data_IF_444704876051
#
_entry.id   IF_444704876051
#
_cell.length_a   1.000
_cell.length_b   1.000
_cell.length_c   1.000
_cell.angle_alpha   90.00
_cell.angle_beta   90.00
_cell.angle_gamma   90.00
#
_symmetry.space_group_name_H-M   'P 1'
#
loop_
_entity.id
_entity.type
_entity.pdbx_description
1 polymer ?
#
# COMPACT_ATOMS: atom_id res chain seq x y z
N UNK A 1 -33.27 -19.64 -0.07
CA UNK A 1 -31.53 -19.71 0.68
C UNK A 1 -31.86 -18.20 0.63
N UNK A 2 -31.65 -17.68 1.82
CA UNK A 2 -31.18 -16.08 2.16
C UNK A 2 -30.46 -15.86 1.73
N UNK A 3 -30.15 -14.90 0.94
CA UNK A 3 -28.92 -14.37 0.56
C UNK A 3 -28.14 -13.01 1.87
N UNK A 4 -27.79 -13.86 2.68
CA UNK A 4 -27.25 -12.98 3.87
C UNK A 4 -25.84 -11.99 3.22
N UNK A 5 -26.12 -10.62 2.31
CA UNK A 5 -25.36 -9.91 2.62
C UNK A 5 -26.49 -8.46 1.99
N UNK A 6 -26.62 -7.57 2.66
CA UNK A 6 -27.15 -6.11 2.28
C UNK A 6 -26.73 -5.86 0.89
N UNK A 7 -27.07 -5.51 0.50
CA UNK A 7 -26.66 -4.73 -1.15
C UNK A 7 -26.55 -3.20 -0.91
N UNK A 8 -25.03 -3.02 -0.55
CA UNK A 8 -24.81 -2.00 -1.32
C UNK A 8 -24.30 -1.93 -2.49
N UNK A 9 -25.09 -1.25 -3.30
CA UNK A 9 -24.55 -1.06 -4.89
C UNK A 9 -24.85 -2.08 -5.99
N UNK A 10 -25.25 -1.78 -7.27
CA UNK A 10 -25.65 -2.76 -7.98
C UNK A 10 -24.16 -2.95 -8.62
N UNK A 11 -23.01 -2.92 -7.71
CA UNK A 11 -21.92 -3.58 -9.11
C UNK A 11 -21.20 -4.79 -7.86
N UNK A 12 -21.68 -5.31 -6.91
CA UNK A 12 -21.03 -6.33 -6.40
C UNK A 12 -20.60 -7.49 -7.12
N UNK A 13 -22.15 -7.75 -8.55
CA UNK A 13 -21.50 -8.83 -8.92
C UNK A 13 -20.19 -8.93 -10.05
N UNK A 14 -20.06 -7.84 -10.42
CA UNK A 14 -18.90 -7.38 -11.32
C UNK A 14 -17.82 -7.62 -10.27
N UNK A 15 -17.47 -7.45 -9.24
CA UNK A 15 -16.63 -7.44 -8.39
C UNK A 15 -16.01 -8.67 -8.00
N UNK A 16 -17.32 -10.07 -8.02
CA UNK A 16 -17.14 -11.01 -7.54
C UNK A 16 -16.67 -11.96 -9.02
N UNK A 17 -17.06 -11.62 -10.24
CA UNK A 17 -16.22 -12.35 -11.72
C UNK A 17 -15.00 -11.82 -12.07
N UNK A 18 -14.50 -10.54 -11.32
CA UNK A 18 -13.44 -10.28 -11.55
C UNK A 18 -11.93 -11.00 -10.78
N UNK A 19 -12.70 -11.07 -9.22
CA UNK A 19 -12.28 -12.29 -7.83
C UNK A 19 -12.01 -13.54 -8.76
N UNK A 20 -13.47 -13.87 -8.97
CA UNK A 20 -13.12 -15.26 -9.89
C UNK A 20 -12.42 -15.83 -10.75
N UNK A 21 -12.08 -14.60 -11.60
CA UNK A 21 -11.09 -14.81 -13.15
C UNK A 21 -9.46 -14.46 -11.91
N UNK A 22 -9.54 -13.30 -10.74
CA UNK A 22 -8.24 -13.65 -10.49
C UNK A 22 -7.73 -14.83 -9.89
N UNK A 23 -8.81 -15.55 -9.61
CA UNK A 23 -8.71 -17.28 -8.33
C UNK A 23 -8.09 -17.91 -9.56
N UNK A 24 -8.70 -17.87 -10.57
CA UNK A 24 -8.48 -19.07 -11.99
C UNK A 24 -7.67 -18.56 -12.52
N UNK A 25 -6.79 -17.38 -12.69
CA UNK A 25 -5.56 -16.98 -13.20
C UNK A 25 -3.87 -17.72 -12.82
N UNK A 26 -4.28 -17.57 -11.39
CA UNK A 26 -2.74 -18.19 -10.46
C UNK A 26 -2.98 -20.10 -10.76
N UNK A 27 -3.74 -20.51 -10.96
CA UNK A 27 -4.05 -21.67 -11.50
C UNK A 27 -3.47 -22.12 -12.45
N UNK A 28 -4.27 -21.55 -13.64
CA UNK A 28 -3.28 -21.54 -14.81
C UNK A 28 -2.40 -21.06 -15.06
N UNK A 29 -1.77 -19.85 -14.42
CA UNK A 29 -0.34 -19.62 -15.00
C UNK A 29 0.50 -20.53 -14.38
N UNK A 30 0.35 -21.01 -13.11
CA UNK A 30 0.80 -22.34 -12.94
C UNK A 30 1.29 -23.97 -13.61
N UNK A 31 0.03 -23.79 -14.17
CA UNK A 31 -0.03 -25.11 -14.99
C UNK A 31 0.74 -24.76 -16.17
N UNK A 32 0.49 -23.85 -16.79
CA UNK A 32 2.10 -23.31 -17.75
C UNK A 32 3.31 -23.28 -18.00
N UNK A 33 3.26 -22.87 -16.26
CA UNK A 33 4.91 -23.04 -15.85
C UNK A 33 5.38 -24.37 -15.67
N UNK A 34 4.52 -25.37 -15.17
CA UNK A 34 5.11 -26.47 -14.94
C UNK A 34 5.31 -27.41 -16.37
N UNK A 35 4.02 -26.61 -17.87
CA UNK A 35 4.37 -27.38 -18.53
C UNK A 35 5.32 -26.92 -19.18
N UNK A 36 5.70 -25.89 -19.29
CA UNK A 36 6.91 -25.09 -20.03
C UNK A 36 8.69 -25.56 -19.28
N UNK A 37 8.30 -25.76 -18.22
CA UNK A 37 9.12 -26.76 -17.37
C UNK A 37 9.23 -27.82 -17.71
N UNK A 38 8.20 -28.76 -18.18
CA UNK A 38 8.20 -30.04 -18.41
C UNK A 38 8.86 -30.37 -20.00
N UNK A 39 8.78 -29.42 -20.74
CA UNK A 39 9.27 -29.57 -21.93
C UNK A 39 10.24 -28.85 -22.27
N UNK A 40 10.88 -28.04 -21.15
CA UNK A 40 12.18 -27.62 -21.57
C UNK A 40 12.61 -26.36 -22.32
N UNK A 41 11.17 -25.46 -22.20
CA UNK A 41 11.45 -24.09 -22.96
C UNK A 41 11.95 -23.04 -22.50
N UNK A 42 12.83 -22.46 -22.89
CA UNK A 42 13.76 -21.48 -22.69
C UNK A 42 12.59 -19.79 -21.87
N UNK A 43 13.25 -19.94 -20.87
CA UNK A 43 12.28 -19.07 -19.55
C UNK A 43 11.72 -17.80 -20.21
N UNK A 44 12.17 -17.32 -20.92
CA UNK A 44 11.40 -15.64 -21.45
C UNK A 44 10.45 -16.03 -22.28
N UNK A 45 10.04 -17.61 -22.77
CA UNK A 45 8.60 -17.91 -23.01
C UNK A 45 7.56 -17.61 -22.17
N UNK A 46 7.90 -17.86 -21.00
CA UNK A 46 6.50 -17.42 -19.43
C UNK A 46 5.88 -16.27 -19.56
N UNK A 47 6.65 -14.99 -19.69
CA UNK A 47 5.93 -13.73 -19.81
C UNK A 47 5.38 -13.56 -20.81
N UNK A 48 6.00 -13.55 -21.99
CA UNK A 48 5.87 -13.50 -23.34
C UNK A 48 4.54 -13.91 -23.22
N UNK A 49 4.16 -15.31 -22.89
CA UNK A 49 2.73 -16.03 -22.92
C UNK A 49 1.43 -15.20 -22.12
N UNK A 50 2.11 -14.69 -20.62
CA UNK A 50 1.16 -14.11 -20.06
C UNK A 50 0.83 -12.77 -20.58
N UNK A 51 2.17 -12.02 -21.37
CA UNK A 51 1.58 -10.71 -21.62
C UNK A 51 0.10 -11.07 -23.20
N UNK A 52 0.39 -11.89 -24.29
CA UNK A 52 -0.44 -12.60 -24.52
C UNK A 52 -2.01 -12.99 -24.49
N UNK A 53 -1.45 -13.61 -22.92
CA UNK A 53 -2.93 -14.41 -22.46
C UNK A 53 -3.61 -12.90 -21.66
N UNK A 54 -3.11 -12.14 -21.37
CA UNK A 54 -4.07 -10.51 -21.23
C UNK A 54 -4.26 -9.85 -22.09
N UNK A 55 -3.35 -9.61 -23.44
CA UNK A 55 -4.25 -8.91 -24.38
C UNK A 55 -5.22 -9.72 -24.73
N UNK A 56 -5.15 -11.20 -25.22
CA UNK A 56 -6.00 -11.93 -26.19
C UNK A 56 -7.43 -11.87 -24.68
N UNK A 57 -7.48 -12.29 -23.24
CA UNK A 57 -8.37 -11.79 -22.60
C UNK A 57 -9.22 -10.74 -22.60
N UNK A 58 -8.20 -9.34 -22.79
CA UNK A 58 -8.92 -7.83 -22.70
C UNK A 58 -9.52 -7.67 -24.24
N UNK A 59 -8.93 -8.53 -25.37
CA UNK A 59 -9.54 -8.04 -26.76
C UNK A 59 -10.85 -9.15 -26.53
N UNK A 60 -10.77 -10.58 -25.66
CA UNK A 60 -12.10 -11.07 -26.20
C UNK A 60 -13.28 -10.63 -25.07
N UNK A 61 -12.74 -9.82 -23.80
CA UNK A 61 -13.64 -8.88 -23.09
C UNK A 61 -14.92 -8.30 -23.76
N UNK A 62 -13.92 -7.38 -24.64
CA UNK A 62 -14.66 -6.81 -25.60
C UNK A 62 -15.76 -7.15 -26.03
N UNK A 63 -16.00 -8.25 -26.38
CA UNK A 63 -16.75 -9.36 -26.91
C UNK A 63 -17.90 -10.12 -25.79
N UNK A 64 -17.21 -10.46 -25.51
CA UNK A 64 -18.09 -11.52 -24.30
C UNK A 64 -18.69 -10.84 -23.08
N UNK A 65 -17.87 -9.90 -22.21
CA UNK A 65 -17.85 -8.69 -21.04
C UNK A 65 -17.76 -7.50 -21.23
N UNK A 66 -18.74 -6.92 -22.02
CA UNK A 66 -18.00 -5.41 -22.18
C UNK A 66 -18.05 -4.24 -21.21
N UNK A 67 -18.71 -4.67 -20.40
CA UNK A 67 -18.53 -4.03 -18.81
C UNK A 67 -16.53 -4.13 -17.97
N UNK A 68 -16.24 -5.69 -18.12
CA UNK A 68 -14.82 -6.21 -17.65
C UNK A 68 -14.07 -4.91 -18.69
N UNK A 69 -14.56 -4.98 -20.11
CA UNK A 69 -13.71 -4.42 -20.87
C UNK A 69 -13.45 -2.56 -20.55
N UNK A 70 -14.84 -1.68 -20.30
CA UNK A 70 -14.57 -0.54 -19.84
C UNK A 70 -13.75 -0.50 -18.88
N UNK A 71 -14.34 -1.37 -17.75
CA UNK A 71 -13.62 -1.65 -16.45
C UNK A 71 -11.76 -1.29 -16.11
N UNK A 72 -11.05 -2.28 -17.07
CA UNK A 72 -9.63 -2.42 -17.45
C UNK A 72 -9.54 -1.02 -18.34
N UNK A 73 -10.05 -0.77 -19.21
CA UNK A 73 -9.46 0.43 -20.13
C UNK A 73 -9.81 1.96 -18.99
N UNK A 74 -10.59 1.36 -17.90
CA UNK A 74 -10.67 2.95 -17.29
C UNK A 74 -9.62 2.61 -16.45
N UNK A 75 -9.08 1.73 -15.63
CA UNK A 75 -7.52 1.60 -14.96
C UNK A 75 -6.54 2.09 -15.68
N UNK A 76 -6.66 1.56 -16.78
CA UNK A 76 -5.53 2.30 -17.78
C UNK A 76 -5.40 3.58 -18.01
N UNK A 77 -7.02 4.57 -18.05
CA UNK A 77 -6.62 6.12 -18.52
C UNK A 77 -6.92 6.76 -17.00
N UNK A 78 -6.87 5.78 -15.66
CA UNK A 78 -7.05 6.59 -14.48
C UNK A 78 -5.73 7.37 -14.16
N UNK A 79 -4.50 6.73 -14.56
CA UNK A 79 -3.08 7.22 -14.34
C UNK A 79 -3.24 8.50 -15.00
N UNK A 80 -3.83 8.47 -16.72
CA UNK A 80 -2.88 9.59 -17.69
C UNK A 80 -4.21 10.99 -17.44
N UNK A 81 -4.85 11.14 -16.65
CA UNK A 81 -5.95 12.32 -16.13
C UNK A 81 -4.83 13.47 -16.75
N UNK A 82 -5.15 14.33 -17.33
CA UNK A 82 -4.22 15.56 -17.68
C UNK A 82 -5.09 16.84 -17.47
N UNK A 83 -6.20 16.75 -17.27
CA UNK A 83 -7.02 18.34 -17.41
C UNK A 83 -8.17 18.31 -16.14
N UNK A 84 -9.12 18.13 -15.88
CA UNK A 84 -10.91 18.45 -14.94
C UNK A 84 -9.75 18.02 -13.70
N UNK A 85 -8.68 16.91 -13.50
CA UNK A 85 -8.22 16.42 -12.44
C UNK A 85 -6.89 16.95 -11.33
N UNK A 86 -6.35 18.35 -12.57
CA UNK A 86 -5.40 18.63 -11.70
C UNK A 86 -5.56 19.69 -10.42
N UNK A 87 -6.86 20.22 -10.27
CA UNK A 87 -8.05 21.23 -9.72
C UNK A 87 -7.67 20.40 -7.69
N UNK A 88 -7.69 19.01 -7.77
CA UNK A 88 -7.38 18.01 -6.63
C UNK A 88 -5.77 17.70 -6.64
N UNK A 89 -5.46 18.41 -5.64
CA UNK A 89 -4.01 18.18 -5.23
C UNK A 89 -3.46 17.14 -4.41
N UNK A 90 -4.14 16.09 -4.17
CA UNK A 90 -3.76 14.50 -4.60
C UNK A 90 -3.71 13.60 -5.95
N UNK A 91 -4.80 14.39 -6.81
CA UNK A 91 -4.49 13.33 -8.57
C UNK A 91 -3.34 14.24 -9.39
N UNK A 92 -2.49 15.08 -8.73
CA UNK A 92 -1.53 16.15 -9.32
C UNK A 92 -0.28 14.95 -9.15
N UNK A 93 0.29 14.77 -10.14
CA UNK A 93 2.32 14.27 -9.72
C UNK A 93 3.01 14.66 -8.44
N UNK A 94 3.12 13.68 -7.74
CA UNK A 94 3.70 14.02 -6.98
C UNK A 94 5.10 15.28 -6.97
N UNK A 95 5.94 14.83 -8.16
CA UNK A 95 7.09 15.79 -8.12
C UNK A 95 7.08 16.96 -9.18
N UNK A 96 5.65 17.71 -9.11
CA UNK A 96 5.26 18.77 -9.83
C UNK A 96 4.49 19.46 -8.51
N UNK A 97 4.82 20.33 -7.88
CA UNK A 97 4.11 21.47 -7.43
C UNK A 97 4.11 22.36 -7.95
N UNK A 98 2.72 23.24 -8.25
CA UNK A 98 2.63 24.64 -8.70
C UNK A 98 2.98 24.86 -9.91
N UNK A 99 3.13 23.87 -10.52
CA UNK A 99 3.52 23.78 -11.78
C UNK A 99 5.06 23.31 -12.08
N UNK A 100 5.63 23.39 -11.16
CA UNK A 100 6.98 23.28 -11.11
C UNK A 100 7.84 21.91 -10.72
N UNK A 101 8.48 21.41 -10.89
CA UNK A 101 9.64 20.05 -10.62
C UNK A 101 10.00 20.23 -9.49
N UNK A 102 9.83 19.47 -8.55
CA UNK A 102 10.18 19.12 -6.93
C UNK A 102 10.65 17.90 -6.47
N UNK A 103 11.76 18.00 -5.42
CA UNK A 103 11.67 16.90 -4.64
C UNK A 103 11.03 16.82 -3.29
N UNK A 104 11.03 17.86 -3.23
CA UNK A 104 10.44 18.59 -1.76
C UNK A 104 9.18 17.62 -1.15
N UNK A 105 8.37 16.84 -1.67
CA UNK A 105 6.96 15.99 -1.59
C UNK A 105 7.54 14.97 -1.31
N UNK A 106 8.53 14.43 -1.90
CA UNK A 106 9.30 12.95 -1.62
C UNK A 106 10.09 13.13 -0.40
N UNK A 107 10.75 14.12 -0.18
CA UNK A 107 11.57 14.40 1.25
C UNK A 107 10.67 14.44 2.38
N UNK A 108 9.49 15.46 2.31
CA UNK A 108 8.56 15.41 3.31
C UNK A 108 8.01 14.34 3.76
N UNK A 109 7.50 13.39 2.68
CA UNK A 109 6.81 12.23 3.20
C UNK A 109 7.84 10.95 3.73
N UNK A 110 9.08 10.64 3.04
CA UNK A 110 9.76 9.71 3.51
C UNK A 110 11.61 10.57 3.92
N UNK A 111 11.60 11.46 3.87
CA UNK A 111 12.91 11.67 4.09
C UNK A 111 13.88 11.85 3.59
N UNK A 112 15.02 11.10 4.42
CA UNK A 112 16.22 9.75 3.48
C UNK A 112 15.64 8.97 3.31
N UNK A 113 15.06 8.24 3.91
CA UNK A 113 14.68 6.71 3.71
C UNK A 113 14.33 6.74 2.53
N UNK A 114 13.36 7.98 1.64
CA UNK A 114 12.99 7.79 0.25
C UNK A 114 14.76 7.53 -0.72
N UNK A 115 15.46 8.06 -0.60
CA UNK A 115 17.03 7.85 -1.30
C UNK A 115 17.25 7.06 -0.71
N UNK A 116 17.55 5.98 0.52
CA UNK A 116 17.96 4.91 0.89
C UNK A 116 17.27 3.42 0.48
N UNK A 117 15.79 3.99 0.27
CA UNK A 117 15.09 2.97 -0.83
C UNK A 117 15.07 2.38 -1.93
N UNK A 118 15.46 4.12 -2.94
CA UNK A 118 15.87 3.76 -3.95
C UNK A 118 17.21 3.13 -4.18
N UNK A 119 18.43 3.22 -3.65
CA UNK A 119 19.75 2.83 -3.60
C UNK A 119 19.59 1.44 -3.36
N UNK A 120 18.45 0.97 -2.34
CA UNK A 120 18.59 -0.33 -2.10
C UNK A 120 18.09 -0.98 -3.49
N UNK A 121 16.91 -0.74 -4.19
CA UNK A 121 16.55 -0.77 -4.87
C UNK A 121 16.97 -0.94 -6.32
N UNK A 122 17.51 0.04 -6.67
CA UNK A 122 18.79 -0.11 -7.44
C UNK A 122 19.76 -1.08 -7.29
N UNK A 123 20.29 -1.36 -6.13
CA UNK A 123 21.28 -2.73 -5.77
C UNK A 123 20.52 -3.87 -6.06
N UNK A 124 19.05 -3.78 -5.64
CA UNK A 124 18.61 -5.16 -5.46
C UNK A 124 17.98 -5.42 -6.79
N UNK A 125 18.00 -4.64 -7.80
CA UNK A 125 18.04 -4.77 -9.03
C UNK A 125 19.44 -5.26 -10.22
N UNK A 126 20.24 -4.53 -9.73
CA UNK A 126 21.79 -5.12 -9.92
C UNK A 126 22.11 -6.66 -9.32
N UNK A 127 21.72 -6.95 -8.30
CA UNK A 127 21.48 -8.44 -7.78
C UNK A 127 20.70 -9.26 -8.52
N UNK A 128 19.62 -8.85 -8.89
CA UNK A 128 18.63 -9.81 -9.81
C UNK A 128 19.11 -10.18 -10.93
N UNK A 129 19.98 -9.53 -11.69
CA UNK A 129 20.56 -9.10 -13.14
C UNK A 129 21.86 -9.80 -12.75
N UNK A 130 22.46 -9.80 -12.24
CA UNK A 130 23.93 -9.86 -12.18
C UNK A 130 23.55 -11.78 -11.32
N UNK A 131 23.28 -11.83 -10.39
CA UNK A 131 23.42 -12.94 -9.47
C UNK A 131 22.58 -14.39 -9.63
N UNK A 132 22.34 -14.88 -8.51
CA UNK A 132 20.94 -15.75 -8.55
C UNK A 132 19.79 -15.07 -7.77
N UNK A 133 18.91 -14.72 -8.29
CA UNK A 133 17.55 -14.07 -7.52
C UNK A 133 17.00 -15.08 -7.00
N UNK A 134 16.17 -14.47 -5.64
CA UNK A 134 15.14 -14.87 -5.00
C UNK A 134 13.62 -15.39 -5.35
N UNK A 135 12.71 -15.83 -5.32
CA UNK A 135 11.63 -15.13 -5.52
C UNK A 135 10.49 -14.03 -5.17
N UNK A 136 11.08 -14.39 -3.60
CA UNK A 136 10.77 -13.12 -2.28
C UNK A 136 11.33 -11.57 -2.84
N UNK A 137 12.80 -11.84 -3.60
CA UNK A 137 12.97 -10.87 -3.82
C UNK A 137 12.93 -10.11 -5.70
N UNK A 138 12.47 -10.84 -6.09
CA UNK A 138 11.62 -10.56 -7.28
C UNK A 138 10.39 -9.69 -6.79
N UNK A 139 9.93 -10.34 -6.23
CA UNK A 139 8.86 -10.10 -5.55
C UNK A 139 8.62 -8.58 -5.00
N UNK A 140 9.76 -8.29 -4.05
CA UNK A 140 9.61 -7.23 -3.60
C UNK A 140 10.27 -5.75 -4.59
N UNK A 141 10.71 -5.83 -5.42
CA UNK A 141 10.91 -5.51 -6.91
C UNK A 141 10.36 -5.14 -7.44
N UNK A 142 9.60 -5.86 -7.79
CA UNK A 142 8.53 -5.41 -8.91
C UNK A 142 7.42 -4.75 -8.33
N UNK A 143 7.34 -5.05 -6.86
CA UNK A 143 6.07 -4.70 -5.96
C UNK A 143 6.18 -3.26 -5.67
N UNK A 144 7.57 -2.74 -5.44
CA UNK A 144 7.80 -1.61 -5.45
C UNK A 144 8.31 -0.81 -6.55
N UNK A 145 8.75 -1.49 -7.85
CA UNK A 145 8.35 -0.67 -9.36
C UNK A 145 7.33 -0.09 -9.15
N UNK A 146 6.05 -0.98 -9.21
CA UNK A 146 4.85 -0.72 -9.36
C UNK A 146 3.90 0.26 -8.64
N UNK A 147 4.55 0.42 -7.03
CA UNK A 147 4.06 1.60 -6.32
C UNK A 147 4.59 3.02 -6.52
N UNK A 148 6.15 2.83 -6.92
CA UNK A 148 6.54 4.26 -7.41
C UNK A 148 6.12 4.39 -8.43
N UNK A 149 5.97 4.00 -9.80
CA UNK A 149 5.34 4.30 -10.99
C UNK A 149 3.78 4.94 -10.31
N UNK A 150 2.95 4.73 -9.64
CA UNK A 150 1.90 4.68 -9.49
C UNK A 150 1.88 6.27 -8.08
N UNK A 151 2.83 5.95 -7.53
CA UNK A 151 2.98 7.53 -6.70
C UNK A 151 3.89 8.42 -7.49
N UNK A 152 4.63 8.18 -8.73
CA UNK A 152 4.90 9.18 -9.43
C UNK A 152 3.66 10.29 -10.19
N UNK A 153 2.88 8.98 -10.49
CA UNK A 153 1.90 9.56 -11.30
C UNK A 153 0.66 10.56 -10.67
N UNK A 154 0.61 10.03 -9.25
CA UNK A 154 -0.42 10.67 -8.44
C UNK A 154 0.34 10.70 -6.79
N UNK A 155 0.03 12.14 -6.02
CA UNK A 155 0.31 11.98 -4.72
C UNK A 155 -0.78 11.19 -4.06
N UNK A 156 -1.96 10.65 -4.25
CA UNK A 156 -2.45 9.63 -3.17
C UNK A 156 -1.95 8.41 -3.26
N UNK A 157 -0.83 7.58 -4.26
CA UNK A 157 -0.01 6.86 -3.95
C UNK A 157 0.80 6.41 -3.05
N UNK A 158 1.28 7.44 -2.36
CA UNK A 158 2.23 7.87 -1.92
C UNK A 158 2.20 7.22 -0.61
N UNK A 159 1.24 7.09 -0.22
CA UNK A 159 1.09 5.95 1.54
C UNK A 159 1.05 4.56 1.47
N UNK A 160 1.25 4.12 -0.29
CA UNK A 160 1.14 2.97 -0.02
C UNK A 160 2.92 2.32 -0.47
N UNK A 161 3.74 3.40 -0.78
CA UNK A 161 4.95 3.44 -0.58
C UNK A 161 5.61 3.40 0.12
N UNK A 162 5.03 3.87 1.59
CA UNK A 162 5.68 3.71 2.89
C UNK A 162 6.05 2.75 3.53
N UNK A 163 5.27 1.27 3.21
CA UNK A 163 5.62 0.10 3.34
C UNK A 163 6.84 -0.38 2.73
N UNK A 164 7.19 -0.04 1.07
CA UNK A 164 8.17 -0.34 0.71
C UNK A 164 9.41 0.41 0.91
N UNK A 165 9.27 1.61 1.43
CA UNK A 165 10.28 2.72 2.13
C UNK A 165 10.50 1.49 3.41
N UNK A 166 9.95 1.24 3.87
CA UNK A 166 10.36 0.86 5.96
C UNK A 166 10.90 -0.46 5.45
N UNK A 167 10.33 -1.44 4.29
CA UNK A 167 11.29 -2.43 4.32
C UNK A 167 12.69 -2.51 2.95
N UNK A 168 12.43 -2.08 2.42
CA UNK A 168 13.94 -1.43 1.58
C UNK A 168 14.60 -0.69 2.79
N UNK A 169 14.55 0.15 3.44
CA UNK A 169 15.64 0.81 4.64
C UNK A 169 15.50 -0.31 5.66
N UNK A 170 14.79 -1.28 6.01
CA UNK A 170 15.29 -2.64 7.13
C UNK A 170 16.52 -3.49 6.23
N UNK A 171 16.13 -3.34 5.00
CA UNK A 171 17.00 -4.35 4.11
C UNK A 171 18.36 -3.91 4.21
N UNK A 172 18.36 -2.20 4.38
CA UNK A 172 19.69 -1.73 4.29
C UNK A 172 20.32 -1.96 6.11
N UNK A 173 19.54 -1.85 7.01
CA UNK A 173 20.13 -1.76 8.01
C UNK A 173 20.58 -3.17 8.14
N UNK A 174 19.79 -4.33 7.64
CA UNK A 174 20.17 -5.70 7.62
C UNK A 174 21.87 -6.04 7.06
N UNK A 175 21.75 -5.32 5.80
CA UNK A 175 23.05 -5.20 5.41
C UNK A 175 24.59 -4.94 6.16
N UNK A 176 24.06 -3.99 7.53
CA UNK A 176 24.54 -3.00 8.02
C UNK A 176 25.38 -4.04 8.54
N UNK A 177 24.48 -4.56 9.84
CA UNK A 177 24.75 -5.38 10.91
C UNK A 177 25.14 -6.76 10.26
N UNK A 178 24.83 -7.21 9.28
CA UNK A 178 25.59 -8.48 8.57
C UNK A 178 26.90 -8.28 8.43
N UNK A 179 27.10 -6.97 8.01
CA UNK A 179 28.55 -6.79 8.12
C UNK A 179 29.47 -6.55 8.82
N UNK A 180 28.89 -5.79 10.17
CA UNK A 180 29.17 -5.60 11.16
C UNK A 180 29.20 -6.77 12.22
N UNK A 181 29.30 -8.04 11.76
CA UNK A 181 29.19 -9.66 11.99
C UNK A 181 28.05 -10.16 13.25
N UNK A 182 27.07 -9.02 13.20
CA UNK A 182 25.52 -9.68 14.10
C UNK A 182 25.58 -10.61 13.83
N UNK A 183 25.62 -11.55 12.73
CA UNK A 183 24.84 -13.07 12.65
C UNK A 183 25.65 -13.89 14.11
N UNK A 184 26.98 -13.70 13.42
CA UNK A 184 28.36 -14.66 14.30
C UNK A 184 28.05 -14.31 15.49
N UNK A 185 28.13 -13.16 16.25
CA UNK A 185 27.46 -12.86 17.29
C UNK A 185 26.42 -13.55 17.98
N UNK A 186 24.84 -13.31 17.42
CA UNK A 186 23.79 -13.90 18.45
C UNK A 186 23.70 -15.17 17.86
N UNK A 187 24.41 -16.24 17.10
CA UNK A 187 24.58 -17.26 17.01
C UNK A 187 25.44 -17.59 18.62
N UNK A 188 26.80 -17.14 18.95
CA UNK A 188 27.19 -17.33 19.83
C UNK A 188 26.73 -17.35 21.39
N UNK A 189 25.72 -15.81 21.08
CA UNK A 189 25.04 -16.25 22.30
C UNK A 189 23.88 -16.95 22.44
N UNK A 190 23.52 -17.58 21.77
CA UNK A 190 22.58 -18.79 21.47
C UNK A 190 22.73 -19.91 21.97
N UNK A 191 23.90 -20.09 21.40
CA UNK A 191 24.77 -22.03 21.33
C UNK A 191 25.28 -21.68 23.41
N UNK A 192 25.37 -20.31 23.55
CA UNK A 192 26.02 -19.73 25.41
C UNK A 192 24.75 -20.38 26.02
N UNK A 193 23.74 -19.67 25.84
CA UNK A 193 22.39 -19.64 26.56
C UNK A 193 21.80 -21.67 26.45
N UNK A 194 21.83 -21.68 25.23
CA UNK A 194 21.31 -23.37 25.09
C UNK A 194 22.05 -24.08 25.90
N UNK A 195 23.14 -23.84 26.00
CA UNK A 195 24.11 -24.92 26.79
C UNK A 195 24.15 -24.64 28.29
N UNK A 196 24.01 -23.45 28.50
CA UNK A 196 23.75 -23.16 30.00
C UNK A 196 21.75 -24.07 30.32
N UNK A 197 21.07 -24.05 29.03
CA UNK A 197 19.94 -25.16 30.18
C UNK A 197 20.23 -26.40 29.80
N UNK A 198 21.16 -27.14 29.85
CA UNK A 198 21.23 -28.39 28.79
C UNK A 198 22.30 -28.96 30.78
N UNK A 199 22.88 -27.97 31.58
CA UNK A 199 23.50 -28.78 32.61
C UNK A 199 22.28 -28.94 34.05
N UNK A 200 21.35 -29.16 33.68
CA UNK A 200 20.51 -29.44 34.91
C UNK A 200 19.88 -30.40 34.75
N UNK A 201 20.09 -31.63 34.53
CA UNK A 201 19.86 -33.33 34.63
C UNK A 201 20.20 -34.45 33.82
N UNK A 202 20.98 -34.87 34.77
CA UNK A 202 21.32 -36.50 34.22
C UNK A 202 22.93 -37.24 33.67
N UNK A 203 23.36 -37.58 34.20
CA UNK A 203 24.72 -37.99 34.51
C UNK A 203 25.12 -38.87 33.05
N UNK A 204 26.49 -38.28 32.09
CA UNK A 204 27.73 -38.92 31.34
C UNK A 204 27.16 -40.38 31.21
N UNK A 205 26.55 -40.29 29.54
CA UNK A 205 27.68 -41.69 28.85
C UNK A 205 27.72 -40.92 27.97
N UNK A 206 29.30 -41.73 27.91
CA UNK A 206 30.53 -41.85 26.70
C UNK A 206 29.74 -42.06 24.84
N UNK A 207 29.99 -41.11 24.11
CA UNK A 207 29.79 -41.34 22.70
C UNK A 207 31.00 -40.62 22.28
N UNK A 208 31.76 -41.51 21.38
CA UNK A 208 33.13 -41.13 20.62
C UNK A 208 33.26 -39.70 19.83
N UNK A 209 34.06 -39.35 20.11
CA UNK A 209 35.16 -38.29 19.41
C UNK A 209 34.55 -38.25 17.58
N UNK A 210 33.98 -37.43 17.65
CA UNK A 210 33.88 -36.89 16.00
C UNK A 210 34.65 -35.41 15.89
N UNK A 211 36.39 -35.35 15.19
CA UNK A 211 36.61 -34.00 15.09
C UNK A 211 35.81 -32.81 14.10
N UNK A 212 35.22 -32.09 15.40
CA UNK A 212 34.34 -30.83 15.06
C UNK A 212 35.20 -29.47 15.03
N UNK A 213 35.75 -29.07 13.74
CA UNK A 213 36.85 -28.39 13.89
C UNK A 213 36.54 -27.05 14.69
N UNK A 214 37.51 -26.92 15.44
CA UNK A 214 37.79 -25.20 16.47
C UNK A 214 37.19 -24.52 15.38
N UNK A 215 36.04 -23.55 15.71
CA UNK A 215 35.53 -22.64 15.51
C UNK A 215 34.77 -22.42 16.90
N UNK A 216 35.38 -21.95 17.76
CA UNK A 216 34.24 -21.46 18.85
C UNK A 216 35.58 -20.26 19.88
N UNK A 217 35.95 -19.21 18.80
CA UNK A 217 36.33 -18.17 18.77
C UNK A 217 35.12 -17.34 19.72
N UNK A 218 35.32 -16.52 21.30
CA UNK A 218 34.09 -15.89 22.18
C UNK A 218 34.42 -15.00 21.17
N UNK A 219 33.28 -14.77 20.44
CA UNK A 219 33.60 -13.53 19.91
C UNK A 219 32.78 -12.24 20.99
N UNK A 220 33.53 -11.39 21.35
CA UNK A 220 32.83 -10.63 22.39
C UNK A 220 32.21 -9.27 21.20
N UNK A 221 31.63 -8.39 21.84
CA UNK A 221 30.97 -7.64 21.48
C UNK A 221 32.26 -6.22 21.22
N UNK A 222 32.55 -5.67 19.88
CA UNK A 222 33.59 -5.44 19.02
C UNK A 222 32.93 -4.18 18.50
N UNK A 223 33.96 -2.81 18.72
CA UNK A 223 33.40 -1.25 18.11
C UNK A 223 32.55 -1.42 16.70
N UNK A 224 32.24 -2.08 16.24
CA UNK A 224 31.92 -2.51 14.54
C UNK A 224 30.59 -2.62 15.05
N UNK A 225 30.22 -3.41 16.06
CA UNK A 225 28.68 -3.62 16.61
C UNK A 225 27.92 -1.93 16.98
N UNK A 226 28.89 -2.00 17.72
CA UNK A 226 28.24 -0.22 18.73
C UNK A 226 28.16 0.88 17.34
N UNK A 227 28.86 1.16 16.48
CA UNK A 227 29.11 1.74 15.11
C UNK A 227 27.84 1.51 14.40
N UNK A 228 27.96 0.10 14.32
CA UNK A 228 26.74 0.04 13.02
C UNK A 228 24.85 0.20 13.76
N UNK A 229 24.72 0.40 14.89
CA UNK A 229 23.65 0.34 15.77
C UNK A 229 23.57 2.05 15.77
N UNK A 230 24.54 2.55 16.03
CA UNK A 230 24.84 4.04 15.98
C UNK A 230 24.13 4.61 14.75
N UNK A 231 25.08 3.90 13.93
CA UNK A 231 24.79 4.42 12.27
C UNK A 231 23.11 4.25 11.84
N UNK A 232 22.91 2.93 12.15
CA UNK A 232 21.60 2.61 11.85
C UNK A 232 20.42 3.80 12.99
N UNK A 233 20.53 4.30 14.00
CA UNK A 233 20.00 5.16 14.73
C UNK A 233 19.94 6.67 14.12
N UNK A 234 21.00 6.52 13.57
CA UNK A 234 21.40 8.30 13.11
C UNK A 234 20.98 8.66 11.75
N UNK A 235 21.28 7.38 10.88
CA UNK A 235 20.71 8.17 9.55
C UNK A 235 19.47 6.92 9.07
N UNK A 236 18.32 6.12 9.94
CA UNK A 236 17.57 5.58 9.31
C UNK A 236 16.72 6.15 10.53
N UNK A 237 16.90 5.67 11.65
CA UNK A 237 15.54 5.74 12.93
C UNK A 237 15.28 7.39 13.04
N UNK A 238 16.54 8.16 13.18
CA UNK A 238 16.07 9.45 13.92
C UNK A 238 15.92 10.92 12.51
N UNK A 239 16.19 10.44 11.57
CA UNK A 239 15.62 11.35 11.02
C UNK A 239 14.22 11.23 10.24
N UNK A 240 13.77 9.54 10.51
CA UNK A 240 12.54 9.38 10.03
C UNK A 240 11.45 9.59 11.70
N UNK A 241 11.86 9.59 12.67
CA UNK A 241 11.38 9.90 13.89
C UNK A 241 11.02 11.27 13.95
N UNK A 242 12.20 12.02 13.75
CA UNK A 242 12.30 13.66 13.86
C UNK A 242 11.03 14.20 12.20
N UNK A 243 11.06 13.47 11.28
CA UNK A 243 9.82 14.01 10.26
C UNK A 243 8.49 13.68 10.79
N UNK A 244 8.65 12.75 11.17
CA UNK A 244 6.80 12.43 11.95
C UNK A 244 6.51 12.94 13.44
N UNK A 245 7.49 13.17 13.92
CA UNK A 245 7.39 13.82 14.82
C UNK A 245 6.89 15.27 14.54
N UNK A 246 7.34 15.94 13.66
CA UNK A 246 7.32 16.90 13.49
C UNK A 246 5.81 17.22 12.61
N UNK A 247 5.55 15.90 11.45
CA UNK A 247 4.24 15.67 10.93
C UNK A 247 2.91 15.95 11.87
N UNK A 248 3.16 15.07 12.90
CA UNK A 248 2.55 14.92 14.04
C UNK A 248 2.45 16.08 14.95
N UNK A 249 2.79 17.11 15.32
CA UNK A 249 2.92 18.48 15.82
C UNK A 249 2.09 19.28 15.30
N UNK A 250 1.86 19.15 13.68
CA UNK A 250 1.26 20.23 12.83
C UNK A 250 -0.28 20.01 13.12
N UNK A 251 -1.31 20.83 13.20
CA UNK A 251 -2.30 21.05 13.46
C UNK A 251 -2.98 20.11 12.69
N UNK A 252 -3.46 19.25 13.43
CA UNK A 252 -4.72 18.10 13.04
C UNK A 252 -6.02 18.61 12.15
N UNK A 253 -5.54 18.49 10.82
CA UNK A 253 -6.59 19.11 10.03
C UNK A 253 -8.15 18.88 10.11
N UNK A 254 -8.80 19.17 9.79
CA UNK A 254 -10.19 19.51 10.25
C UNK A 254 -11.02 20.82 10.35
N UNK A 255 -12.22 20.93 10.32
CA UNK A 255 -13.15 22.39 11.30
C UNK A 255 -12.51 23.06 11.74
N UNK A 256 -12.36 24.04 11.87
CA UNK A 256 -12.21 24.78 13.44
C UNK A 256 -13.56 25.21 13.76
N UNK A 257 -13.04 25.94 14.72
CA UNK A 257 -13.93 26.06 15.91
C UNK A 257 -15.54 27.11 15.07
N UNK A 258 -14.95 28.43 14.50
CA UNK A 258 -16.05 28.93 13.99
C UNK A 258 -16.71 28.09 12.48
N UNK A 259 -16.24 27.22 12.05
CA UNK A 259 -17.18 26.47 11.26
C UNK A 259 -17.94 25.43 12.21
N UNK A 260 -17.02 24.65 13.15
CA UNK A 260 -18.11 24.19 13.63
C UNK A 260 -19.62 24.68 14.70
N UNK A 261 -19.14 25.39 15.09
CA UNK A 261 -20.21 26.71 15.59
C UNK A 261 -21.32 26.98 14.51
N UNK A 262 -20.89 27.27 13.41
CA UNK A 262 -21.92 27.39 12.09
C UNK A 262 -22.02 26.40 11.75
N UNK A 263 -22.02 25.39 11.50
CA UNK A 263 -22.43 23.97 11.31
C UNK A 263 -23.63 23.55 12.93
N UNK A 264 -23.43 23.73 13.97
CA UNK A 264 -24.43 23.19 14.56
C UNK A 264 -25.32 24.45 14.80
N UNK A 265 -25.06 26.14 14.22
CA UNK A 265 -26.13 26.91 14.54
C UNK A 265 -27.20 26.57 12.50
N UNK A 266 -26.30 25.98 11.88
CA UNK A 266 -27.52 25.35 11.13
C UNK A 266 -28.21 24.11 11.47
N UNK A 267 -27.52 23.30 11.94
CA UNK A 267 -28.62 22.40 12.61
C UNK A 267 -29.88 22.89 13.75
N UNK A 268 -29.39 23.48 14.56
CA UNK A 268 -30.33 23.55 15.08
C UNK A 268 -31.13 25.15 14.77
N UNK A 269 -30.81 25.85 13.91
CA UNK A 269 -31.57 27.25 13.54
C UNK A 269 -32.22 26.93 12.28
N UNK A 270 -32.42 25.94 11.73
CA UNK A 270 -33.25 25.62 10.60
C UNK A 270 -34.11 24.59 10.69
N UNK A 271 -35.27 24.92 9.78
CA UNK A 271 -36.24 23.55 9.76
C UNK A 271 -36.06 22.43 10.03
N UNK A 272 -36.37 21.24 10.20
CA UNK A 272 -36.62 20.11 10.05
C UNK A 272 -36.51 20.02 8.48
N UNK A 273 -35.84 19.41 7.75
CA UNK A 273 -35.43 18.25 6.59
C UNK A 273 -36.26 17.16 6.22
N UNK A 274 -36.76 16.65 7.07
CA UNK A 274 -37.75 15.23 6.88
C UNK A 274 -37.26 14.36 6.70
N UNK A 275 -36.04 14.20 6.52
CA UNK A 275 -35.11 13.08 6.52
C UNK A 275 -34.50 12.95 7.55
N UNK A 276 -34.89 11.51 8.31
CA UNK A 276 -33.92 11.09 9.26
C UNK A 276 -32.55 10.26 9.10
N UNK A 277 -31.33 11.05 9.61
CA UNK A 277 -30.13 11.01 9.71
C UNK A 277 -29.89 9.17 9.76
N UNK A 278 -30.53 8.50 10.39
CA UNK A 278 -30.23 7.17 11.19
C UNK A 278 -31.08 6.28 10.10
N UNK A 279 -31.97 6.51 9.74
CA UNK A 279 -32.73 5.64 8.78
C UNK A 279 -32.18 4.85 7.53
N UNK A 280 -32.48 3.54 7.44
CA UNK A 280 -32.31 2.89 6.48
C UNK A 280 -32.33 3.27 5.48
N UNK A 281 -32.29 4.02 4.37
CA UNK A 281 -32.79 4.12 2.86
C UNK A 281 -32.69 2.91 1.82
N UNK A 282 -33.73 3.03 0.99
CA UNK A 282 -32.96 1.69 -0.11
C UNK A 282 -32.87 2.64 -0.86
N UNK A 283 -31.85 1.94 -1.90
CA UNK A 283 -31.49 2.93 -3.30
C UNK A 283 -32.13 3.41 -3.68
N UNK A 284 -32.12 4.71 -4.91
CA UNK A 284 -32.37 5.32 -5.60
C UNK A 284 -33.22 4.05 -6.74
N UNK A 285 -34.42 3.99 -7.00
CA UNK A 285 -34.92 3.31 -8.04
C UNK A 285 -34.31 3.32 -9.52
N UNK A 286 -34.10 2.50 -10.41
CA UNK A 286 -33.20 2.43 -11.39
C UNK A 286 -34.61 3.58 -12.60
N UNK A 287 -35.18 3.30 -12.59
CA UNK A 287 -36.45 4.19 -13.36
C UNK A 287 -36.30 5.64 -12.70
N UNK A 288 -35.83 6.35 -11.67
CA UNK A 288 -36.02 7.73 -11.13
C UNK A 288 -34.89 8.40 -11.11
N UNK A 289 -34.99 9.79 -12.38
CA UNK A 289 -34.04 11.01 -12.06
C UNK A 289 -33.90 11.01 -10.16
N UNK A 290 -34.43 11.28 -9.90
CA UNK A 290 -34.08 11.32 -8.10
C UNK A 290 -34.34 10.80 -7.31
N UNK A 291 -33.91 10.83 -6.05
CA UNK A 291 -34.03 10.17 -4.73
C UNK A 291 -35.94 10.33 -4.82
N UNK A 292 -36.30 9.70 -4.39
CA UNK A 292 -38.05 10.08 -3.80
C UNK A 292 -37.74 10.52 -2.48
N UNK A 293 -37.25 11.89 -1.99
CA UNK A 293 -37.09 12.46 -0.93
C UNK A 293 -38.67 13.07 -0.30
N UNK A 294 -39.36 13.32 1.01
CA UNK A 294 -40.13 13.69 1.43
C UNK A 294 -40.45 15.41 0.77
N UNK A 295 -41.68 15.45 0.74
CA UNK A 295 -41.80 16.72 0.19
C UNK A 295 -41.32 18.02 0.73
N UNK A 296 -41.20 18.08 2.19
CA UNK A 296 -40.50 18.99 3.10
C UNK A 296 -39.36 19.28 2.66
N UNK A 297 -38.24 18.22 2.42
CA UNK A 297 -37.12 18.46 2.28
C UNK A 297 -36.65 19.72 1.17
N UNK A 298 -35.29 19.80 2.03
CA UNK A 298 -34.50 20.87 0.98
C UNK A 298 -32.91 20.50 1.43
N UNK A 299 -32.55 21.13 0.13
CA UNK A 299 -30.91 20.95 0.35
C UNK A 299 -30.09 22.52 0.45
N UNK A 300 -28.94 21.95 1.09
CA UNK A 300 -27.93 23.59 1.41
C UNK A 300 -26.56 23.27 0.16
N UNK A 301 -26.87 24.61 -0.27
CA UNK A 301 -25.45 24.39 -1.72
C UNK A 301 -24.53 25.11 -0.59
N UNK A 302 -23.13 24.46 -1.03
CA UNK A 302 -21.87 24.78 -0.79
C UNK A 302 -21.34 24.43 -1.67
N UNK A 303 -19.62 24.20 -1.30
CA UNK A 303 -18.53 24.29 -1.78
C UNK A 303 -18.51 22.39 -1.69
N UNK A 304 -18.36 21.46 -2.46
CA UNK A 304 -18.00 20.08 -2.44
C UNK A 304 -17.27 19.74 -1.30
N UNK A 305 -16.17 20.53 -0.97
CA UNK A 305 -15.06 20.29 0.00
C UNK A 305 -15.92 19.81 1.36
N UNK A 306 -16.96 20.73 1.70
CA UNK A 306 -17.96 21.15 2.81
C UNK A 306 -19.11 19.76 3.02
N UNK A 307 -19.70 19.33 1.81
CA UNK A 307 -20.88 18.28 1.88
C UNK A 307 -20.69 17.51 3.21
N UNK A 308 -19.38 16.71 3.29
CA UNK A 308 -19.58 15.66 4.55
C UNK A 308 -19.55 16.12 6.09
N UNK A 309 -19.20 17.72 6.34
CA UNK A 309 -19.42 18.84 7.36
C UNK A 309 -20.80 18.94 7.42
N UNK A 310 -21.72 19.41 6.48
CA UNK A 310 -22.87 19.67 6.39
C UNK A 310 -24.01 18.43 6.54
N UNK A 311 -23.17 17.42 6.15
CA UNK A 311 -24.40 15.91 6.39
C UNK A 311 -23.78 15.74 7.88
N UNK A 312 -22.70 15.73 8.29
CA UNK A 312 -22.27 14.79 9.57
C UNK A 312 -22.38 15.54 11.03
N UNK A 313 -22.51 16.95 10.84
CA UNK A 313 -22.35 18.35 12.28
C UNK A 313 -23.94 18.85 11.66
N UNK A 314 -23.90 18.96 10.32
CA UNK A 314 -25.06 20.01 9.88
C UNK A 314 -26.42 19.67 9.94
N UNK A 315 -26.40 18.08 9.89
CA UNK A 315 -27.39 17.32 9.87
C UNK A 315 -28.53 17.59 8.72
N UNK A 316 -27.72 18.41 7.62
CA UNK A 316 -28.60 18.67 5.94
C UNK A 316 -27.97 18.41 5.12
N UNK A 317 -28.99 18.51 4.19
CA UNK A 317 -28.55 17.52 2.95
C UNK A 317 -27.62 18.72 2.48
N UNK A 318 -26.15 18.45 1.49
CA UNK A 318 -25.62 19.08 0.62
C UNK A 318 -25.94 18.34 -0.79
N UNK A 319 -25.78 19.62 -1.61
CA UNK A 319 -26.10 19.74 -2.96
C UNK A 319 -24.82 18.98 -3.48
N UNK A 320 -23.39 19.28 -3.10
CA UNK A 320 -22.22 19.23 -3.38
C UNK A 320 -21.74 18.36 -2.18
N UNK A 321 -20.66 17.18 -2.73
CA UNK A 321 -19.84 16.70 -1.30
C UNK A 321 -18.18 15.87 -2.05
N UNK A 322 -17.27 15.29 -1.20
CA UNK A 322 -16.18 15.58 -1.44
C UNK A 322 -15.73 13.95 -1.71
N UNK A 323 -17.06 13.21 -2.74
CA UNK A 323 -16.90 12.23 -3.47
C UNK A 323 -17.04 12.91 -5.10
N UNK A 324 -16.95 14.39 -5.05
CA UNK A 324 -16.72 15.05 -6.79
C UNK A 324 -18.21 15.05 -7.01
N UNK A 325 -19.42 15.20 -6.74
CA UNK A 325 -20.51 15.01 -6.95
C UNK A 325 -21.30 16.26 -6.48
N UNK A 326 -21.90 16.75 -7.42
CA UNK A 326 -23.06 17.81 -6.98
C UNK A 326 -23.78 18.04 -8.33
#
# INVERSE_FOLDING_TARGET
MVSLTPEIGGDKSKHLIGLAIGILAFPVLTAISLEFNRRGLNKYYYPLTAIVLAAVTYISARLFIPELYSLIGEIGTYFLREAGGLTIAEASPLLIRGGEFTLAPLWYTFGAGAIISFLVLAYLLFIAVTQKNTQEKTFLIVWSVIIIWAMLQQNRFTYYYAVNVAILCSFAGIMVLDKAGWPQLINSLKNKLSNNDTESTEPKKKKKKSKSKNISENQKLTIWHIASVLIIVLVLVYPAASLSVEQASRDIGGLNGPWIDSMHWLKYNTPDNGVDYLEIYEPRPEDADYYPYPEEAYGVMSWWDYGHWITAIGERIPHANPFQRG
#
